data_IF_638549314925
#
_entry.id   IF_638549314925
#
_cell.length_a   1.000
_cell.length_b   1.000
_cell.length_c   1.000
_cell.angle_alpha   90.00
_cell.angle_beta   90.00
_cell.angle_gamma   90.00
#
_symmetry.space_group_name_H-M   'P 1'
#
loop_
_entity.id
_entity.type
_entity.pdbx_description
1 polymer ?
#
# COMPACT_ATOMS: atom_id res chain seq x y z
N UNK A 1 9.67 39.83 -23.48
CA UNK A 1 10.58 38.35 -23.66
C UNK A 1 9.06 37.52 -23.23
N UNK A 2 8.88 36.81 -23.78
CA UNK A 2 6.96 35.98 -24.29
C UNK A 2 7.28 35.24 -23.41
N UNK A 3 6.33 35.32 -22.69
CA UNK A 3 5.85 33.93 -21.01
C UNK A 3 5.55 33.09 -21.63
N UNK A 4 4.76 32.99 -22.69
CA UNK A 4 4.40 31.58 -23.71
C UNK A 4 5.81 30.71 -24.31
N UNK A 5 7.10 31.50 -24.79
CA UNK A 5 7.90 31.03 -25.42
C UNK A 5 8.93 29.99 -24.01
N UNK A 6 8.55 30.79 -22.54
CA UNK A 6 9.15 29.85 -21.36
C UNK A 6 8.53 28.15 -21.28
N UNK A 7 6.66 28.58 -21.62
CA UNK A 7 5.64 27.16 -21.34
C UNK A 7 6.01 26.60 -22.39
N UNK A 8 6.62 26.98 -23.21
CA UNK A 8 6.93 25.95 -24.68
C UNK A 8 8.18 25.42 -24.82
N UNK A 9 8.94 26.36 -24.00
CA UNK A 9 10.43 25.39 -23.89
C UNK A 9 10.46 24.80 -22.27
N UNK A 10 9.81 24.65 -21.33
CA UNK A 10 9.39 23.96 -20.43
C UNK A 10 8.66 22.31 -21.15
N UNK A 11 8.08 22.30 -21.82
CA UNK A 11 7.12 21.39 -22.49
C UNK A 11 8.46 20.50 -23.52
N UNK A 12 9.01 21.50 -24.10
CA UNK A 12 9.67 20.96 -25.16
C UNK A 12 11.35 20.77 -24.63
N UNK A 13 11.23 19.90 -23.18
CA UNK A 13 12.69 19.33 -22.41
C UNK A 13 12.13 17.74 -22.38
N UNK A 14 11.31 16.82 -23.02
CA UNK A 14 11.35 15.45 -23.11
C UNK A 14 12.75 14.67 -23.50
N UNK A 15 14.01 15.46 -23.75
CA UNK A 15 15.46 15.10 -23.73
C UNK A 15 15.86 15.20 -22.75
N UNK A 16 15.81 15.86 -21.50
CA UNK A 16 17.09 15.96 -20.43
C UNK A 16 16.55 14.47 -19.44
N UNK A 17 15.96 13.49 -19.62
CA UNK A 17 15.45 12.08 -19.32
C UNK A 17 17.22 11.21 -18.59
N UNK A 18 18.50 11.57 -19.65
CA UNK A 18 19.13 10.64 -18.90
C UNK A 18 20.21 12.00 -17.86
N UNK A 19 20.12 13.16 -17.82
CA UNK A 19 20.74 13.61 -16.21
C UNK A 19 19.69 13.40 -14.98
N UNK A 20 18.30 13.00 -15.22
CA UNK A 20 17.45 12.79 -14.02
C UNK A 20 17.80 11.40 -13.85
N UNK A 21 18.20 10.62 -14.37
CA UNK A 21 18.62 9.12 -13.96
C UNK A 21 19.44 8.72 -13.20
N UNK A 22 20.78 9.54 -14.00
CA UNK A 22 22.26 9.48 -13.01
C UNK A 22 22.19 10.51 -11.54
N UNK A 23 21.59 11.70 -11.46
CA UNK A 23 21.45 12.16 -10.77
C UNK A 23 20.60 11.44 -9.44
N UNK A 24 19.30 10.55 -9.79
CA UNK A 24 18.92 9.75 -8.71
C UNK A 24 19.48 8.71 -8.25
N UNK A 25 20.34 8.03 -9.58
CA UNK A 25 20.65 6.79 -9.36
C UNK A 25 21.89 7.24 -8.40
N UNK A 26 22.72 8.22 -8.70
CA UNK A 26 23.98 8.23 -7.79
C UNK A 26 23.67 8.87 -6.10
N UNK A 27 22.46 9.91 -6.30
CA UNK A 27 21.94 9.86 -4.85
C UNK A 27 21.56 8.40 -3.76
N UNK A 28 20.72 7.56 -4.39
CA UNK A 28 20.14 6.61 -4.67
C UNK A 28 21.13 5.65 -3.72
N UNK A 29 22.33 5.20 -4.52
CA UNK A 29 23.48 4.44 -4.80
C UNK A 29 24.49 5.31 -3.36
N UNK A 30 24.39 6.33 -3.36
CA UNK A 30 25.23 6.87 -2.40
C UNK A 30 24.46 6.54 -0.89
N UNK A 31 22.93 6.67 -0.39
CA UNK A 31 22.23 6.90 0.45
C UNK A 31 22.22 5.12 0.64
N UNK A 32 21.92 4.45 -0.09
CA UNK A 32 21.81 2.85 0.33
C UNK A 32 23.03 2.47 0.87
N UNK A 33 24.53 3.13 0.24
CA UNK A 33 25.58 2.61 0.65
C UNK A 33 26.15 3.17 1.69
N UNK A 34 25.51 4.21 2.36
CA UNK A 34 26.08 4.99 3.46
C UNK A 34 25.12 4.30 4.39
N UNK A 35 23.94 3.79 4.36
CA UNK A 35 23.07 2.92 5.27
C UNK A 35 23.79 1.73 5.61
N UNK A 36 23.74 1.10 4.44
CA UNK A 36 24.73 -0.17 4.26
C UNK A 36 26.09 -0.38 5.42
N UNK A 37 26.45 0.47 4.83
CA UNK A 37 27.85 0.79 5.81
C UNK A 37 28.01 1.21 7.43
N UNK A 38 26.64 2.10 7.41
CA UNK A 38 26.39 2.43 8.97
C UNK A 38 25.85 1.30 10.07
N UNK A 39 24.94 0.31 9.04
CA UNK A 39 24.79 -0.70 9.71
C UNK A 39 25.44 -1.93 10.27
N UNK A 40 26.32 -1.96 9.04
CA UNK A 40 27.69 -2.71 9.27
C UNK A 40 28.57 -2.21 10.62
N UNK A 41 28.42 -1.41 10.69
CA UNK A 41 29.10 -0.35 11.78
C UNK A 41 28.69 -0.93 13.17
N UNK A 42 27.48 -1.23 13.31
CA UNK A 42 26.82 -0.77 14.51
C UNK A 42 26.05 0.58 14.95
N UNK A 43 25.93 1.53 14.01
CA UNK A 43 26.02 3.37 14.49
C UNK A 43 24.75 3.40 13.98
N UNK A 44 23.42 2.89 13.69
CA UNK A 44 22.44 3.00 13.31
C UNK A 44 21.59 2.21 14.62
N UNK A 45 20.78 3.20 16.11
CA UNK A 45 20.28 1.97 16.93
C UNK A 45 18.94 2.29 15.79
N UNK A 46 18.07 1.23 16.75
CA UNK A 46 16.82 0.41 15.78
C UNK A 46 15.80 1.48 15.12
N UNK A 47 15.51 2.16 16.66
CA UNK A 47 14.68 3.26 16.14
C UNK A 47 15.19 4.44 15.21
N UNK A 48 16.10 4.75 15.10
CA UNK A 48 17.06 5.75 13.97
C UNK A 48 16.75 5.03 12.35
N UNK A 49 17.09 3.62 12.22
CA UNK A 49 16.86 2.87 10.82
C UNK A 49 15.37 3.34 10.29
N UNK A 50 14.23 2.90 11.20
CA UNK A 50 13.09 3.57 10.54
C UNK A 50 12.73 5.31 10.13
N UNK A 51 13.77 6.02 10.77
CA UNK A 51 13.63 7.64 10.34
C UNK A 51 14.00 7.19 8.88
N UNK A 52 15.29 6.49 8.11
CA UNK A 52 16.04 6.68 7.55
C UNK A 52 14.98 7.00 5.90
N UNK A 53 14.30 6.34 5.47
CA UNK A 53 12.91 6.43 4.33
C UNK A 53 12.86 7.39 4.25
N UNK A 54 12.20 8.04 5.28
CA UNK A 54 11.55 9.53 5.45
C UNK A 54 12.64 10.52 5.38
N UNK A 55 13.63 10.45 6.32
CA UNK A 55 14.98 11.34 5.61
C UNK A 55 15.36 11.26 4.32
N UNK A 56 15.83 9.81 3.62
CA UNK A 56 15.99 10.04 1.61
C UNK A 56 15.02 10.68 1.45
N UNK A 57 13.36 10.48 1.54
CA UNK A 57 12.51 11.30 0.89
C UNK A 57 12.64 12.91 0.69
N UNK A 58 12.80 13.18 2.08
CA UNK A 58 13.04 14.53 2.10
C UNK A 58 14.62 15.16 1.78
N UNK A 59 14.95 14.44 2.13
CA UNK A 59 16.25 14.69 0.77
C UNK A 59 16.46 15.05 -0.71
N UNK A 60 15.77 13.93 -0.92
CA UNK A 60 15.38 13.80 -2.71
C UNK A 60 14.52 15.03 -2.91
N UNK A 61 13.48 15.11 -2.46
CA UNK A 61 11.97 16.40 -2.40
C UNK A 61 13.07 17.86 -2.50
N UNK A 62 14.01 17.97 -1.52
CA UNK A 62 14.56 19.26 -1.16
C UNK A 62 16.01 18.85 -2.35
N UNK A 63 16.45 18.27 -2.73
CA UNK A 63 17.04 18.11 -3.89
C UNK A 63 16.71 18.57 -5.56
N UNK A 64 15.46 17.82 -5.43
CA UNK A 64 15.12 17.55 -7.09
C UNK A 64 14.59 18.89 -6.83
N UNK A 65 14.09 19.94 -6.13
CA UNK A 65 13.71 21.48 -6.19
C UNK A 65 14.76 21.81 -6.28
N UNK A 66 15.51 22.00 -5.88
CA UNK A 66 16.73 22.90 -5.83
C UNK A 66 17.29 22.76 -7.42
N UNK A 67 17.44 21.87 -8.39
CA UNK A 67 17.73 21.45 -9.28
C UNK A 67 16.30 21.41 -10.71
N UNK A 68 14.98 21.42 -9.94
CA UNK A 68 13.65 21.65 -10.80
C UNK A 68 13.59 20.36 -11.10
N UNK A 69 14.43 19.07 -11.08
CA UNK A 69 13.53 17.91 -11.74
C UNK A 69 12.59 17.33 -11.01
N UNK A 70 11.93 16.31 -11.65
CA UNK A 70 10.81 15.63 -10.84
C UNK A 70 11.19 14.70 -9.84
N UNK A 71 10.53 15.34 -8.49
CA UNK A 71 10.76 14.97 -7.32
C UNK A 71 10.17 13.76 -6.83
N UNK A 72 8.69 13.80 -7.43
CA UNK A 72 8.03 12.58 -7.12
C UNK A 72 8.31 11.29 -7.74
N UNK A 73 8.75 11.11 -9.16
CA UNK A 73 9.62 10.08 -9.96
C UNK A 73 10.70 9.68 -8.87
N UNK A 74 12.05 11.06 -8.41
CA UNK A 74 12.91 10.34 -7.78
C UNK A 74 12.47 9.67 -6.70
N UNK A 75 11.89 9.87 -5.79
CA UNK A 75 11.23 9.32 -4.38
C UNK A 75 10.73 7.91 -4.55
N UNK A 76 9.89 7.85 -5.80
CA UNK A 76 9.29 6.68 -6.01
C UNK A 76 10.28 5.46 -6.82
N UNK A 77 11.71 6.51 -7.74
CA UNK A 77 12.52 5.27 -7.74
C UNK A 77 13.64 4.84 -6.67
N UNK A 78 13.73 5.78 -5.36
CA UNK A 78 15.08 5.37 -4.50
C UNK A 78 13.59 4.93 -3.84
N UNK A 79 12.78 4.49 -3.80
CA UNK A 79 11.97 3.85 -2.54
C UNK A 79 11.76 2.01 -3.10
N UNK A 80 11.39 2.70 -4.50
CA UNK A 80 11.68 0.86 -4.98
C UNK A 80 12.78 0.28 -5.05
N UNK A 81 13.81 0.83 -5.21
CA UNK A 81 15.23 0.41 -5.13
C UNK A 81 15.51 0.26 -3.72
N UNK A 82 15.26 0.80 -2.99
CA UNK A 82 15.17 0.55 -1.18
C UNK A 82 14.90 -0.97 -0.47
N UNK A 83 13.65 -1.30 -1.42
CA UNK A 83 13.27 -2.70 -1.24
C UNK A 83 13.60 -3.70 -2.27
N UNK A 84 14.52 -3.48 -3.40
CA UNK A 84 14.74 -4.01 -4.37
C UNK A 84 14.71 -5.94 -4.33
N UNK A 85 15.61 -5.28 -3.03
CA UNK A 85 16.76 -7.04 -2.59
C UNK A 85 15.53 -7.49 -1.58
N UNK A 86 14.35 -6.43 -0.96
CA UNK A 86 13.55 -7.22 0.27
C UNK A 86 14.85 -7.41 1.63
N UNK A 87 15.14 -7.18 2.09
CA UNK A 87 16.54 -6.70 2.77
C UNK A 87 15.59 -5.87 3.73
N UNK A 88 15.38 -4.29 3.06
CA UNK A 88 14.92 -3.82 3.87
C UNK A 88 13.44 -3.92 4.44
N UNK A 89 12.88 -4.68 3.20
CA UNK A 89 11.30 -5.26 4.01
C UNK A 89 11.36 -5.72 4.90
N UNK A 90 12.19 -6.71 5.12
CA UNK A 90 12.49 -7.89 5.91
C UNK A 90 12.47 -7.39 7.26
N UNK A 91 13.56 -6.39 7.43
CA UNK A 91 14.14 -5.94 8.49
C UNK A 91 13.05 -4.74 9.26
N UNK A 92 12.39 -4.03 8.52
CA UNK A 92 11.56 -3.57 8.95
C UNK A 92 10.63 -3.82 9.52
N UNK A 93 10.12 -4.91 8.56
CA UNK A 93 9.14 -6.17 9.29
C UNK A 93 9.29 -7.10 10.93
N UNK A 94 10.63 -7.43 10.68
CA UNK A 94 11.27 -7.89 12.04
C UNK A 94 10.83 -6.83 12.86
N UNK A 95 11.32 -5.29 13.03
CA UNK A 95 11.45 -4.33 13.73
C UNK A 95 10.08 -3.82 14.38
N UNK A 96 9.18 -4.36 13.51
CA UNK A 96 7.95 -3.53 13.59
C UNK A 96 7.64 -2.35 13.26
N UNK A 97 7.81 -1.85 12.14
CA UNK A 97 7.85 -0.65 11.78
C UNK A 97 6.20 0.14 11.86
N UNK A 98 6.20 0.60 13.37
CA UNK A 98 5.11 1.78 13.62
C UNK A 98 4.95 3.36 12.89
N UNK A 99 6.43 3.36 12.70
CA UNK A 99 6.53 5.08 12.60
C UNK A 99 5.90 5.73 11.07
N UNK A 100 6.42 4.53 10.15
CA UNK A 100 6.03 4.81 8.64
C UNK A 100 4.11 4.62 8.32
N UNK A 101 3.67 3.68 9.60
CA UNK A 101 2.21 4.03 9.76
C UNK A 101 1.23 5.21 10.07
N UNK A 102 1.89 5.25 11.41
CA UNK A 102 1.47 5.94 11.48
C UNK A 102 1.43 7.83 10.86
N UNK A 103 2.74 7.82 10.07
CA UNK A 103 2.76 9.02 9.44
C UNK A 103 1.68 9.05 7.95
N UNK A 104 1.43 7.72 7.77
CA UNK A 104 0.64 7.32 6.78
C UNK A 104 -0.57 7.94 7.03
N UNK A 105 -0.92 7.08 8.29
CA UNK A 105 -1.95 7.53 8.66
C UNK A 105 -2.92 8.84 9.00
N UNK A 106 -1.80 9.78 9.52
CA UNK A 106 -1.59 11.19 9.99
C UNK A 106 -2.15 11.97 8.49
N UNK A 107 -0.79 11.95 7.34
CA UNK A 107 -0.82 12.70 6.07
C UNK A 107 -2.11 12.46 5.11
N UNK A 108 -2.60 11.17 5.11
CA UNK A 108 -3.88 10.68 4.67
C UNK A 108 -5.06 11.32 5.33
N UNK A 109 -5.00 10.87 6.93
CA UNK A 109 -6.35 11.97 7.37
C UNK A 109 -6.26 13.32 7.15
N UNK A 110 -4.93 13.98 7.34
CA UNK A 110 -4.93 15.62 7.34
C UNK A 110 -5.33 16.21 5.72
N UNK A 111 -4.55 15.28 4.81
CA UNK A 111 -4.69 15.72 3.38
C UNK A 111 -6.28 14.93 2.55
N UNK A 112 -6.99 14.42 3.35
CA UNK A 112 -8.08 14.15 2.87
C UNK A 112 -8.93 15.15 3.44
N UNK A 113 -8.93 15.33 4.57
CA UNK A 113 -9.63 16.21 5.23
C UNK A 113 -9.55 17.50 4.59
N UNK A 114 -8.25 18.28 4.37
CA UNK A 114 -8.27 19.28 3.68
C UNK A 114 -8.54 19.41 2.29
N UNK A 115 -8.61 18.24 1.60
CA UNK A 115 -9.08 18.40 0.17
C UNK A 115 -10.69 18.66 0.35
N UNK A 116 -11.60 17.80 1.18
CA UNK A 116 -12.52 17.46 1.84
C UNK A 116 -13.38 19.00 1.93
N UNK A 117 -12.42 19.67 2.77
CA UNK A 117 -13.01 21.67 2.78
C UNK A 117 -12.80 22.27 1.72
N UNK A 118 -12.00 22.06 1.05
CA UNK A 118 -11.38 22.42 -0.27
C UNK A 118 -12.27 22.41 -1.61
N UNK A 119 -12.93 21.68 -1.45
CA UNK A 119 -13.94 20.66 -2.48
C UNK A 119 -14.71 22.03 -2.96
N UNK A 120 -14.80 22.03 -4.70
CA UNK A 120 -15.39 23.71 -4.62
C UNK A 120 -17.06 23.14 -5.69
N UNK A 121 -17.95 22.93 -3.89
CA UNK A 121 -19.16 22.38 -5.14
C UNK A 121 -19.68 23.39 -5.69
N UNK A 122 -19.81 24.72 -5.15
CA UNK A 122 -20.38 25.25 -6.19
C UNK A 122 -19.82 25.77 -7.89
N UNK A 123 -19.05 25.45 -8.12
CA UNK A 123 -18.34 25.12 -9.59
C UNK A 123 -18.72 23.74 -10.30
N UNK A 124 -19.26 22.82 -9.72
CA UNK A 124 -19.83 21.74 -10.45
C UNK A 124 -20.99 21.65 -11.28
N UNK A 125 -21.78 23.14 -11.19
CA UNK A 125 -22.70 22.97 -12.25
C UNK A 125 -22.96 24.86 -12.80
N UNK A 126 -22.26 24.87 -13.75
CA UNK A 126 -22.05 25.86 -14.19
C UNK A 126 -21.68 25.87 -16.05
N UNK A 127 -22.98 25.99 -15.90
CA UNK A 127 -23.90 25.59 -17.52
C UNK A 127 -23.59 26.86 -18.45
N UNK A 128 -23.36 28.16 -18.17
CA UNK A 128 -23.32 29.58 -18.70
C UNK A 128 -21.72 30.36 -18.61
N UNK A 129 -21.23 29.43 -17.88
CA UNK A 129 -19.74 29.52 -18.10
C UNK A 129 -18.71 28.82 -18.56
N UNK A 130 -18.25 28.00 -17.69
CA UNK A 130 -17.68 26.30 -18.31
C UNK A 130 -18.43 25.28 -19.07
N UNK A 131 -19.52 25.00 -18.76
CA UNK A 131 -20.33 24.34 -19.72
C UNK A 131 -20.11 23.29 -18.84
N UNK A 132 -19.53 22.87 -17.42
CA UNK A 132 -19.60 21.97 -16.77
C UNK A 132 -21.29 21.77 -15.85
N UNK A 133 -21.80 20.44 -16.07
CA UNK A 133 -23.07 19.98 -15.26
C UNK A 133 -22.87 18.79 -14.62
N UNK A 134 -23.39 18.66 -13.54
CA UNK A 134 -23.73 17.23 -13.33
C UNK A 134 -23.63 16.07 -14.08
N UNK A 135 -24.47 15.96 -14.97
CA UNK A 135 -24.95 14.93 -15.70
C UNK A 135 -23.77 14.47 -16.19
N UNK A 136 -23.03 15.48 -17.01
CA UNK A 136 -21.54 15.82 -17.90
C UNK A 136 -20.63 15.09 -16.95
N UNK A 137 -20.47 15.53 -15.58
CA UNK A 137 -19.57 15.23 -14.69
C UNK A 137 -19.43 13.67 -14.26
N UNK A 138 -20.73 13.04 -14.28
CA UNK A 138 -21.36 11.85 -13.91
C UNK A 138 -21.12 11.05 -14.68
N UNK A 139 -21.55 11.29 -15.85
CA UNK A 139 -20.80 10.60 -17.50
C UNK A 139 -19.60 10.25 -17.79
N UNK A 140 -19.11 11.66 -17.53
CA UNK A 140 -17.25 11.46 -17.50
C UNK A 140 -16.69 10.45 -16.15
N UNK A 141 -17.05 10.87 -15.21
CA UNK A 141 -16.69 9.82 -14.10
C UNK A 141 -16.77 7.98 -14.53
N UNK A 142 -18.23 7.51 -15.27
CA UNK A 142 -18.55 6.41 -15.25
C UNK A 142 -17.23 5.87 -16.47
N UNK A 143 -17.10 6.61 -17.55
CA UNK A 143 -16.15 6.42 -18.51
C UNK A 143 -14.95 6.30 -18.45
N UNK A 144 -14.27 7.21 -17.14
CA UNK A 144 -13.32 7.02 -16.80
C UNK A 144 -13.08 5.83 -15.83
N UNK A 145 -13.71 5.18 -15.36
CA UNK A 145 -13.77 3.98 -14.12
C UNK A 145 -13.59 3.07 -15.40
N UNK A 146 -14.18 3.17 -16.48
CA UNK A 146 -14.41 1.96 -17.32
C UNK A 146 -13.13 1.98 -18.35
N UNK A 147 -12.90 3.16 -18.98
CA UNK A 147 -12.24 3.41 -20.08
C UNK A 147 -10.86 2.96 -19.39
N UNK A 148 -10.13 3.96 -18.50
CA UNK A 148 -9.22 4.37 -18.07
C UNK A 148 -8.17 3.28 -17.99
N UNK A 149 -8.81 2.10 -17.08
CA UNK A 149 -7.44 1.23 -16.90
C UNK A 149 -8.24 -0.45 -17.40
N UNK A 150 -9.07 -0.49 -17.25
CA UNK A 150 -10.24 -1.59 -17.41
C UNK A 150 -9.21 -2.07 -19.12
N UNK A 151 -9.48 -1.78 -20.20
CA UNK A 151 -9.18 -1.92 -21.61
C UNK A 151 -7.70 -2.02 -21.67
N UNK A 152 -7.02 -1.44 -21.02
CA UNK A 152 -5.56 -1.64 -21.31
C UNK A 152 -4.90 -2.73 -20.22
N UNK A 153 -5.51 -2.91 -19.05
CA UNK A 153 -5.22 -4.35 -18.84
C UNK A 153 -5.66 -5.56 -19.10
N UNK A 154 -7.02 -5.49 -19.13
CA UNK A 154 -7.52 -6.90 -19.88
C UNK A 154 -6.86 -6.83 -21.82
N UNK A 155 -6.19 -5.77 -21.67
CA UNK A 155 -5.42 -6.19 -23.45
C UNK A 155 -3.97 -6.47 -22.89
N UNK A 156 -3.72 -6.15 -21.72
CA UNK A 156 -1.86 -6.46 -21.63
C UNK A 156 -2.09 -7.90 -20.40
N UNK A 157 -2.88 -8.19 -20.10
CA UNK A 157 -2.54 -9.07 -19.00
C UNK A 157 -2.06 -10.51 -19.08
N UNK A 158 -2.32 -11.04 -20.44
CA UNK A 158 -0.89 -11.95 -21.20
C UNK A 158 0.45 -12.19 -21.04
N UNK A 159 1.06 -10.44 -21.27
CA UNK A 159 2.37 -10.04 -20.51
C UNK A 159 2.43 -10.01 -19.44
N UNK A 160 1.73 -10.14 -18.32
CA UNK A 160 1.89 -9.73 -16.91
C UNK A 160 1.91 -11.40 -15.74
N UNK A 161 1.91 -12.67 -16.51
CA UNK A 161 1.61 -13.93 -16.09
C UNK A 161 2.24 -14.03 -14.53
N UNK A 162 2.97 -13.02 -13.99
CA UNK A 162 3.46 -13.01 -12.59
C UNK A 162 2.16 -12.61 -11.85
N UNK A 163 1.59 -11.75 -12.19
CA UNK A 163 0.53 -10.58 -11.74
C UNK A 163 -0.84 -11.24 -11.62
N UNK A 164 -1.28 -11.56 -12.60
CA UNK A 164 -2.68 -12.08 -13.07
C UNK A 164 -2.80 -13.15 -13.89
N UNK A 165 -3.35 -14.51 -13.47
CA UNK A 165 -3.37 -15.80 -14.57
C UNK A 165 -4.75 -15.49 -15.37
N UNK A 166 -6.07 -14.96 -14.65
CA UNK A 166 -7.13 -15.12 -15.21
C UNK A 166 -7.60 -13.81 -15.55
N UNK A 167 -8.28 -13.93 -16.75
CA UNK A 167 -9.20 -13.02 -16.68
C UNK A 167 -10.19 -12.10 -15.84
N UNK A 168 -10.20 -12.68 -15.09
CA UNK A 168 -11.32 -12.00 -14.01
C UNK A 168 -10.48 -11.66 -13.18
N UNK A 169 -9.07 -11.75 -12.47
CA UNK A 169 -8.22 -11.75 -11.85
C UNK A 169 -7.99 -10.33 -12.25
N UNK A 170 -7.39 -10.22 -13.68
CA UNK A 170 -7.09 -8.95 -14.74
C UNK A 170 -8.57 -7.73 -14.55
N UNK A 171 -9.61 -8.20 -14.33
CA UNK A 171 -10.61 -7.61 -14.34
C UNK A 171 -10.90 -6.93 -13.02
N UNK A 172 -10.25 -7.50 -11.67
CA UNK A 172 -10.57 -7.14 -10.70
C UNK A 172 -9.42 -5.93 -10.12
N UNK A 173 -8.12 -6.79 -10.98
CA UNK A 173 -6.89 -5.34 -11.00
C UNK A 173 -7.39 -4.40 -11.53
N UNK A 174 -7.94 -4.57 -12.87
CA UNK A 174 -8.16 -3.19 -13.68
C UNK A 174 -8.86 -2.35 -13.00
N UNK A 175 -9.96 -3.11 -12.02
CA UNK A 175 -11.41 -2.29 -11.45
C UNK A 175 -10.64 -1.59 -10.42
N UNK A 176 -9.78 -2.45 -9.51
CA UNK A 176 -8.94 -1.39 -8.28
C UNK A 176 -8.21 -0.58 -8.71
N UNK A 177 -8.31 0.92 -8.61
CA UNK A 177 -7.39 1.56 -9.23
C UNK A 177 -7.71 3.45 -9.04
N UNK A 178 -8.08 3.88 -7.59
CA UNK A 178 -9.37 5.17 -7.59
C UNK A 178 -8.05 6.28 -8.04
N UNK A 179 -8.79 6.85 -8.58
CA UNK A 179 -8.06 7.99 -8.42
C UNK A 179 -7.61 8.84 -7.17
N UNK A 180 -6.56 9.11 -7.08
CA UNK A 180 -5.43 9.68 -5.66
C UNK A 180 -5.79 11.41 -5.84
N UNK A 181 -5.16 11.57 -4.45
CA UNK A 181 -4.59 13.09 -4.46
C UNK A 181 -3.57 13.67 -5.70
N UNK A 182 -2.84 12.46 -6.10
CA UNK A 182 -1.95 13.09 -6.95
C UNK A 182 -2.57 14.02 -8.49
N UNK A 183 -3.97 13.60 -8.91
CA UNK A 183 -3.78 14.62 -9.90
C UNK A 183 -4.19 15.50 -9.60
N UNK A 184 -4.83 15.93 -7.99
CA UNK A 184 -5.05 17.69 -7.43
C UNK A 184 -3.79 17.97 -7.44
N UNK A 185 -2.44 17.20 -7.16
CA UNK A 185 -0.99 17.65 -7.40
C UNK A 185 -0.78 18.87 -8.28
N UNK A 186 -0.90 17.42 -9.33
CA UNK A 186 -1.05 18.54 -10.79
C UNK A 186 -1.99 19.12 -11.29
N UNK A 187 -3.24 19.61 -10.91
CA UNK A 187 -3.79 20.28 -10.97
C UNK A 187 -3.48 21.70 -10.56
N UNK A 188 -2.78 21.88 -9.58
CA UNK A 188 -2.40 22.68 -9.06
C UNK A 188 -1.36 23.25 -9.43
N UNK A 189 0.18 22.32 -9.99
CA UNK A 189 1.19 22.78 -10.54
C UNK A 189 0.40 23.18 -12.06
N UNK A 190 -0.50 22.91 -12.91
CA UNK A 190 -0.89 23.17 -14.08
C UNK A 190 -1.27 24.84 -13.65
N UNK A 191 -2.02 25.22 -12.13
CA UNK A 191 -2.70 26.70 -12.16
C UNK A 191 -1.64 27.32 -11.76
N UNK A 192 -0.03 26.70 -11.15
CA UNK A 192 1.06 28.34 -11.60
C UNK A 192 1.99 27.88 -12.77
N UNK A 193 1.75 26.98 -13.83
CA UNK A 193 2.56 27.19 -15.03
C UNK A 193 1.73 27.72 -15.95
N UNK A 194 0.08 28.17 -15.80
CA UNK A 194 -0.50 28.71 -16.72
C UNK A 194 -0.93 30.10 -16.44
N UNK A 195 -0.72 31.00 -17.14
CA UNK A 195 -1.10 32.62 -16.58
C UNK A 195 -2.46 32.57 -15.83
N UNK A 196 -2.61 33.68 -14.84
CA UNK A 196 -3.77 33.99 -14.18
C UNK A 196 -4.91 33.85 -15.59
N UNK A 197 -6.37 33.77 -14.73
CA UNK A 197 -7.87 34.50 -16.10
C UNK A 197 -7.35 35.93 -16.68
N UNK A 198 -7.47 35.89 -18.25
CA UNK A 198 -7.48 36.95 -18.58
C UNK A 198 -5.82 36.93 -19.64
N UNK A 199 -5.33 36.44 -19.27
CA UNK A 199 -3.67 36.97 -20.14
C UNK A 199 -3.59 35.69 -21.06
N UNK A 200 -4.15 34.76 -21.40
CA UNK A 200 -4.31 33.67 -22.21
C UNK A 200 -5.66 33.59 -23.31
N UNK A 201 -5.43 32.91 -24.27
CA UNK A 201 -7.16 33.05 -25.28
C UNK A 201 -7.82 32.61 -24.38
N UNK A 202 -9.51 32.62 -24.77
CA UNK A 202 -10.52 32.36 -24.43
C UNK A 202 -10.65 30.88 -23.77
N UNK A 203 -10.14 30.08 -25.07
CA UNK A 203 -10.47 28.81 -24.48
C UNK A 203 -9.24 28.41 -23.90
N UNK A 204 -8.24 28.76 -23.53
CA UNK A 204 -6.76 28.40 -22.57
C UNK A 204 -7.66 28.70 -21.31
N UNK A 205 -8.05 30.18 -21.16
CA UNK A 205 -8.73 30.38 -19.80
C UNK A 205 -10.34 29.21 -19.25
N UNK A 206 -11.12 29.16 -20.37
CA UNK A 206 -12.22 28.40 -20.36
C UNK A 206 -11.78 26.75 -19.68
N UNK A 207 -10.69 26.36 -20.24
CA UNK A 207 -10.15 25.08 -19.68
C UNK A 207 -9.56 24.67 -18.72
N UNK A 208 -8.68 26.01 -18.25
CA UNK A 208 -8.41 26.01 -17.16
C UNK A 208 -9.68 26.22 -15.99
N UNK A 209 -10.34 26.76 -16.18
CA UNK A 209 -11.13 26.93 -15.07
C UNK A 209 -12.00 25.84 -15.16
N UNK A 210 -12.82 25.18 -16.48
CA UNK A 210 -13.01 23.40 -16.02
C UNK A 210 -12.28 22.69 -15.67
N UNK A 211 -10.85 22.91 -15.77
CA UNK A 211 -9.92 21.39 -15.01
C UNK A 211 -10.48 21.27 -13.49
N UNK A 212 -10.29 22.43 -12.85
CA UNK A 212 -10.52 22.33 -11.70
C UNK A 212 -11.68 21.48 -11.19
N UNK A 213 -13.01 21.50 -10.92
CA UNK A 213 -14.36 21.18 -10.84
C UNK A 213 -14.49 19.53 -11.22
N UNK A 214 -13.83 19.87 -12.82
CA UNK A 214 -13.86 18.16 -13.41
C UNK A 214 -12.58 17.37 -12.60
N UNK A 215 -11.20 17.69 -12.17
CA UNK A 215 -10.80 16.77 -11.17
C UNK A 215 -10.98 16.74 -10.14
N UNK A 216 -11.32 17.39 -9.31
CA UNK A 216 -12.15 17.36 -8.12
C UNK A 216 -13.68 16.42 -7.97
N UNK A 217 -13.96 16.49 -9.16
CA UNK A 217 -15.15 15.61 -9.36
C UNK A 217 -14.73 14.57 -9.17
N UNK A 218 -13.80 13.99 -10.50
CA UNK A 218 -13.20 12.59 -10.75
C UNK A 218 -12.49 11.71 -9.91
N UNK A 219 -11.92 12.72 -9.13
CA UNK A 219 -11.34 12.41 -7.72
C UNK A 219 -12.32 11.82 -6.35
N UNK A 220 -13.26 12.79 -6.21
CA UNK A 220 -14.49 12.09 -4.80
C UNK A 220 -14.94 11.42 -5.85
N UNK A 221 -15.58 11.31 -6.88
CA UNK A 221 -16.35 9.87 -7.96
C UNK A 221 -15.53 9.09 -7.59
N UNK A 222 -14.41 9.04 -8.12
CA UNK A 222 -13.64 7.72 -7.78
C UNK A 222 -13.20 7.38 -6.53
N UNK A 223 -13.24 7.76 -5.96
CA UNK A 223 -13.22 7.73 -4.17
C UNK A 223 -14.25 6.70 -3.76
N UNK A 224 -15.24 7.47 -3.94
CA UNK A 224 -16.47 6.98 -3.25
C UNK A 224 -16.85 5.50 -4.61
N UNK A 225 -16.83 6.13 -5.64
CA UNK A 225 -17.04 4.10 -6.07
C UNK A 225 -16.47 3.00 -5.25
N UNK A 226 -14.75 3.14 -5.73
CA UNK A 226 -13.91 2.14 -5.32
C UNK A 226 -14.28 2.33 -3.61
N UNK A 227 -14.24 3.00 -3.00
CA UNK A 227 -14.26 2.49 -1.47
C UNK A 227 -15.63 1.97 -1.18
N UNK A 228 -16.93 1.88 -1.99
CA UNK A 228 -18.09 1.65 -1.45
C UNK A 228 -18.11 0.18 -2.23
N UNK A 229 -17.22 0.07 -3.04
CA UNK A 229 -17.57 -1.48 -3.90
C UNK A 229 -16.94 -2.75 -3.16
N UNK A 230 -16.08 -2.46 -2.37
CA UNK A 230 -15.85 -3.49 -1.66
C UNK A 230 -16.83 -4.30 -0.28
N UNK A 231 -17.26 -3.51 0.39
CA UNK A 231 -18.81 -3.40 1.30
C UNK A 231 -19.71 -3.31 0.85
N UNK A 232 -19.89 -3.35 -0.71
CA UNK A 232 -21.31 -4.03 -1.57
C UNK A 232 -21.02 -5.11 -2.49
N UNK A 233 -19.76 -5.73 -2.39
CA UNK A 233 -19.49 -6.78 -2.87
C UNK A 233 -19.77 -8.00 -1.64
N UNK A 234 -19.19 -7.67 -0.52
CA UNK A 234 -19.11 -8.18 0.65
C UNK A 234 -20.78 -8.44 1.02
N UNK A 235 -21.71 -7.42 1.25
CA UNK A 235 -23.26 -7.37 0.98
C UNK A 235 -23.73 -8.60 0.41
N UNK A 236 -23.30 -8.08 -1.08
CA UNK A 236 -23.92 -9.01 -1.90
C UNK A 236 -23.59 -10.47 -2.09
N UNK A 237 -22.58 -10.95 -1.95
CA UNK A 237 -22.10 -12.02 -1.51
C UNK A 237 -22.52 -13.12 -0.44
N UNK A 238 -23.01 -12.39 0.53
CA UNK A 238 -23.91 -12.33 2.02
C UNK A 238 -25.35 -12.92 1.23
N UNK A 239 -25.88 -11.87 1.09
CA UNK A 239 -27.32 -12.15 0.46
C UNK A 239 -27.61 -13.44 -0.37
N UNK A 240 -26.11 -13.59 -1.13
CA UNK A 240 -26.52 -14.79 -1.80
C UNK A 240 -25.87 -15.71 -2.09
N UNK A 241 -25.75 -15.80 -0.50
CA UNK A 241 -25.48 -17.00 0.36
C UNK A 241 -23.74 -18.16 -0.24
N UNK A 242 -22.86 -16.78 -0.83
CA UNK A 242 -21.71 -17.66 -1.52
C UNK A 242 -20.96 -17.78 -0.20
N UNK A 243 -20.41 -19.00 0.05
CA UNK A 243 -19.39 -19.62 0.96
C UNK A 243 -18.46 -18.43 0.95
N UNK A 244 -17.75 -18.08 2.17
CA UNK A 244 -16.46 -17.42 1.88
C UNK A 244 -15.22 -18.25 2.16
N UNK A 245 -14.45 -17.86 0.94
CA UNK A 245 -13.22 -18.72 0.97
C UNK A 245 -12.64 -18.79 2.64
N UNK A 246 -12.80 -19.55 3.18
CA UNK A 246 -11.58 -19.54 4.01
C UNK A 246 -10.34 -20.36 4.15
N UNK A 247 -9.62 -19.70 3.71
CA UNK A 247 -8.27 -20.86 3.53
C UNK A 247 -8.00 -21.40 5.28
N UNK A 248 -7.62 -22.46 4.78
CA UNK A 248 -7.69 -23.47 5.96
C UNK A 248 -6.81 -23.00 6.71
N UNK A 249 -7.06 -23.92 8.38
CA UNK A 249 -5.78 -23.77 9.71
C UNK A 249 -5.11 -24.04 8.79
N UNK A 250 -3.35 -23.84 8.82
CA UNK A 250 -2.36 -24.14 8.24
C UNK A 250 -1.67 -24.83 9.68
N UNK A 251 -1.30 -26.33 9.72
CA UNK A 251 -0.93 -26.80 10.69
C UNK A 251 0.75 -26.21 10.80
N UNK A 252 1.69 -26.05 11.68
CA UNK A 252 2.77 -25.17 11.64
C UNK A 252 3.44 -26.19 12.60
N UNK A 253 4.44 -26.86 12.43
CA UNK A 253 5.42 -27.34 13.38
C UNK A 253 6.03 -26.67 14.37
N UNK A 254 5.99 -26.91 15.57
CA UNK A 254 6.82 -25.98 16.88
C UNK A 254 8.36 -26.84 16.45
N UNK A 255 8.92 -25.55 16.23
CA UNK A 255 10.43 -25.77 16.48
C UNK A 255 11.39 -25.86 17.66
N UNK A 256 10.67 -26.07 18.97
CA UNK A 256 10.72 -25.81 20.21
C UNK A 256 9.76 -25.70 20.91
N UNK A 257 9.44 -26.58 22.34
CA UNK A 257 8.51 -26.75 22.86
C UNK A 257 8.65 -25.46 23.42
N UNK A 258 9.53 -24.31 23.78
CA UNK A 258 9.70 -23.39 24.40
C UNK A 258 8.67 -22.10 24.21
N UNK A 259 8.36 -22.20 22.75
CA UNK A 259 8.27 -21.34 21.42
C UNK A 259 6.84 -21.04 21.84
N UNK A 260 6.09 -19.67 22.39
CA UNK A 260 5.06 -18.79 22.41
C UNK A 260 4.21 -19.09 21.18
N UNK A 261 3.12 -19.33 21.42
CA UNK A 261 2.13 -19.39 20.35
C UNK A 261 1.81 -18.39 19.77
N UNK A 262 2.15 -18.31 18.47
CA UNK A 262 1.54 -17.20 17.41
C UNK A 262 0.48 -16.49 17.89
N UNK A 263 -0.16 -15.26 17.70
CA UNK A 263 -1.50 -14.60 18.23
C UNK A 263 -3.04 -15.23 17.49
N UNK A 264 -2.51 -15.54 16.02
CA UNK A 264 -3.32 -16.14 15.31
C UNK A 264 -2.95 -17.51 14.75
N UNK A 265 -2.89 -18.36 16.09
CA UNK A 265 -2.84 -19.68 16.18
C UNK A 265 -3.20 -20.59 17.57
N UNK A 266 -3.88 -21.43 17.64
CA UNK A 266 -3.79 -22.57 18.54
C UNK A 266 -3.32 -23.60 18.67
N UNK A 267 -3.25 -24.13 20.22
CA UNK A 267 -2.20 -24.86 19.94
C UNK A 267 -2.73 -26.69 19.44
N UNK A 268 -2.21 -27.55 18.94
CA UNK A 268 -2.90 -28.35 17.71
C UNK A 268 -2.50 -29.66 19.03
N UNK A 269 -1.27 -29.99 18.91
CA UNK A 269 -0.26 -31.21 19.31
C UNK A 269 0.83 -30.58 20.36
N UNK A 270 1.33 -31.58 20.65
CA UNK A 270 2.82 -30.74 21.42
C UNK A 270 3.81 -30.60 20.68
N UNK A 271 3.67 -30.33 19.43
CA UNK A 271 4.49 -30.51 17.85
C UNK A 271 4.02 -29.61 16.88
N UNK A 272 3.03 -28.64 17.21
CA UNK A 272 1.94 -27.86 16.13
C UNK A 272 1.33 -27.33 17.00
N UNK A 273 1.28 -25.89 15.74
CA UNK A 273 0.19 -24.79 15.73
C UNK A 273 -1.00 -25.05 14.69
N UNK A 274 -1.83 -24.84 15.37
CA UNK A 274 -2.98 -24.64 14.12
C UNK A 274 -3.05 -23.28 13.88
N UNK A 275 -2.59 -22.65 12.93
CA UNK A 275 -2.63 -21.31 12.68
C UNK A 275 -3.64 -20.96 11.44
N UNK A 276 -4.13 -19.57 12.00
CA UNK A 276 -5.36 -19.68 10.99
C UNK A 276 -4.86 -17.93 10.53
N UNK A 277 -5.16 -18.00 9.03
CA UNK A 277 -4.25 -16.63 8.28
C UNK A 277 -5.65 -16.01 8.11
N UNK A 278 -6.55 -15.58 9.21
CA UNK A 278 -7.27 -14.67 9.37
C UNK A 278 -6.77 -13.44 10.06
N UNK A 279 -6.63 -12.27 9.79
CA UNK A 279 -6.31 -11.16 10.62
C UNK A 279 -7.27 -10.76 11.75
N UNK A 280 -8.03 -11.11 11.72
CA UNK A 280 -9.35 -10.78 12.99
C UNK A 280 -10.45 -11.99 13.32
N UNK A 281 -9.79 -12.88 14.55
CA UNK A 281 -11.09 -13.20 15.39
C UNK A 281 -12.58 -13.05 15.12
N UNK A 282 -12.95 -13.79 14.28
CA UNK A 282 -14.49 -13.50 15.44
C UNK A 282 -14.15 -14.26 16.42
N UNK A 283 -14.71 -13.37 17.46
CA UNK A 283 -14.83 -14.00 18.68
C UNK A 283 -16.34 -14.91 18.82
N UNK A 284 -16.50 -15.95 19.64
CA UNK A 284 -17.62 -16.88 19.28
C UNK A 284 -17.64 -18.15 18.10
N UNK A 285 -17.72 -19.43 18.82
CA UNK A 285 -17.38 -20.85 18.27
C UNK A 285 -16.56 -21.40 17.00
N UNK A 286 -15.54 -21.99 18.62
CA UNK A 286 -14.74 -23.08 18.71
C UNK A 286 -15.69 -24.68 17.47
N UNK A 287 -15.25 -24.24 16.21
CA UNK A 287 -15.78 -25.58 15.47
C UNK A 287 -15.15 -26.68 16.46
N UNK A 288 -16.20 -27.81 17.25
CA UNK A 288 -15.89 -28.88 17.54
C UNK A 288 -14.71 -29.59 16.50
N UNK A 289 -13.62 -29.62 17.05
CA UNK A 289 -12.42 -30.36 15.86
C UNK A 289 -12.96 -32.05 16.27
N UNK A 290 -13.16 -32.63 15.26
CA UNK A 290 -13.14 -34.32 15.26
C UNK A 290 -12.07 -35.00 15.91
N UNK A 291 -11.98 -35.48 16.56
CA UNK A 291 -11.50 -36.19 17.95
C UNK A 291 -11.14 -35.98 19.16
N UNK A 292 -11.21 -34.37 19.30
CA UNK A 292 -10.82 -33.82 20.90
C UNK A 292 -12.31 -33.65 21.47
N UNK A 293 -11.73 -34.91 22.69
CA UNK A 293 -13.23 -35.30 23.54
C UNK A 293 -13.42 -33.80 24.72
N UNK A 294 -12.43 -33.31 24.94
CA UNK A 294 -12.37 -32.38 26.34
C UNK A 294 -11.45 -31.20 25.46
N UNK A 295 -12.14 -29.37 25.70
CA UNK A 295 -11.68 -28.69 25.43
C UNK A 295 -10.74 -28.75 26.75
N UNK A 296 -9.25 -27.96 26.54
CA UNK A 296 -8.40 -27.27 26.95
C UNK A 296 -8.79 -25.96 27.58
N UNK A 297 -8.82 -25.74 28.91
CA UNK A 297 -9.84 -24.67 29.67
C UNK A 297 -8.25 -23.63 28.88
N UNK A 298 -8.91 -22.25 29.35
CA UNK A 298 -8.61 -21.01 28.83
C UNK A 298 -7.59 -20.83 29.92
N UNK A 299 -5.88 -20.80 29.46
CA UNK A 299 -5.21 -19.97 29.93
C UNK A 299 -4.91 -18.71 29.61
N UNK A 300 -6.05 -18.00 30.50
CA UNK A 300 -5.73 -16.67 31.39
C UNK A 300 -6.73 -16.73 32.08
N UNK A 301 -6.58 -17.25 33.59
CA UNK A 301 -6.66 -16.65 34.76
C UNK A 301 -5.46 -16.09 35.51
N UNK A 302 -4.60 -15.05 35.69
CA UNK A 302 -3.66 -15.14 36.32
C UNK A 302 -3.50 -15.51 37.61
N UNK A 303 -2.17 -15.86 38.36
CA UNK A 303 -1.31 -16.43 39.31
C UNK A 303 -0.28 -16.74 39.37
N UNK A 304 0.43 -16.28 39.64
CA UNK A 304 1.94 -16.68 40.62
C UNK A 304 2.65 -18.19 40.18
N UNK A 305 3.77 -17.52 39.72
CA UNK A 305 4.71 -18.46 39.97
C UNK A 305 4.69 -19.79 41.26
N UNK A 306 4.81 -21.07 41.15
CA UNK A 306 5.82 -21.86 42.16
C UNK A 306 7.09 -22.54 41.59
N UNK A 307 7.83 -22.17 42.69
CA UNK A 307 9.42 -22.47 43.04
C UNK A 307 9.35 -23.60 43.16
N UNK A 308 10.52 -24.07 42.60
CA UNK A 308 11.79 -25.21 42.73
C UNK A 308 10.45 -26.72 43.20
N UNK A 309 11.33 -27.82 42.30
CA UNK A 309 12.55 -28.48 42.73
C UNK A 309 12.70 -29.91 41.78
N UNK A 310 14.39 -29.72 41.77
CA UNK A 310 15.12 -30.91 40.91
C UNK A 310 14.34 -32.42 41.96
N UNK A 311 14.17 -33.02 41.52
CA UNK A 311 14.08 -34.85 41.31
C UNK A 311 13.32 -35.13 40.86
N UNK A 312 13.31 -36.35 39.55
CA UNK A 312 12.99 -37.29 39.54
C UNK A 312 13.56 -37.72 38.41
N UNK A 313 14.89 -38.35 38.26
CA UNK A 313 15.71 -39.07 37.53
C UNK A 313 14.17 -40.30 37.11
N UNK A 314 14.99 -40.94 36.14
CA UNK A 314 14.62 -42.59 35.48
C UNK A 314 13.14 -42.92 34.82
N UNK A 315 12.59 -42.72 33.87
CA UNK A 315 11.99 -43.64 33.32
C UNK A 315 11.77 -43.55 31.48
N UNK A 316 11.68 -44.58 31.15
CA UNK A 316 11.74 -45.05 29.48
C UNK A 316 12.45 -44.29 28.85
N UNK A 317 13.74 -44.85 28.31
CA UNK A 317 14.69 -45.23 27.09
C UNK A 317 13.82 -46.55 26.84
N UNK A 318 12.83 -46.59 25.98
CA UNK A 318 12.45 -47.30 24.67
C UNK A 318 11.42 -46.98 23.46
N UNK A 319 11.95 -46.70 22.49
CA UNK A 319 11.70 -46.73 21.14
C UNK A 319 12.45 -45.70 20.00
N UNK A 320 13.72 -45.41 19.98
CA UNK A 320 14.47 -44.70 18.21
C UNK A 320 13.69 -45.75 17.52
N UNK A 321 12.90 -44.98 16.78
CA UNK A 321 12.55 -45.28 15.67
C UNK A 321 13.45 -44.73 14.23
N UNK A 322 14.48 -45.03 13.97
CA UNK A 322 15.43 -44.33 12.60
C UNK A 322 13.95 -44.39 11.51
N UNK A 323 13.92 -42.74 11.30
CA UNK A 323 12.78 -42.31 10.33
C UNK A 323 14.00 -41.28 9.49
N UNK A 324 14.73 -41.23 8.20
CA UNK A 324 14.88 -40.70 7.14
C UNK A 324 14.40 -39.06 7.37
N UNK A 325 15.53 -38.10 7.29
CA UNK A 325 15.35 -36.70 6.65
C UNK A 325 15.21 -36.86 5.18
N UNK A 326 14.02 -36.19 5.04
CA UNK A 326 14.53 -35.60 3.23
C UNK A 326 14.66 -34.30 3.66
N UNK A 327 15.82 -34.10 2.97
CA UNK A 327 16.27 -32.71 2.91
C UNK A 327 15.97 -32.05 1.52
N UNK A 328 15.34 -30.78 1.42
CA UNK A 328 15.00 -29.92 -0.09
C UNK A 328 15.99 -28.95 -0.04
N UNK A 329 16.94 -29.29 -0.63
CA UNK A 329 18.11 -28.01 -1.65
C UNK A 329 16.67 -27.15 -2.36
#
# INVERSE_FOLDING_TARGET
>A
MDQSYQVVRTIKRPLELPSLAVIVAEQLHFGANAVYFALRRGWIDEESYLLFPTALGLFLIGTCGTLGTNDLIACTVAGSTLNWDGEFLAETSRRHDEFHSCIEVLLNLGGFTYIGIVIPWDQFDDPDGTGVTYPRLIALGVLALLLRRLPSILLLYKLMPAVTEDYKEALFMGYFGPIGVGALFYLEHVRQLFPHAGEGDEEETNLINALGPVIYWLVFFSIVVHGLSIPALNLTYRCLGVKQIKEDAVSIRRKSLSVAVPVNAVTGDQVTFIAYNRFSRPAVELPVLPGVQHPPAPVNAGSEHPDCSDDEAQGETKKRGHRRTIRYM
#
